data_IF_034845000415
#
_entry.id   IF_034845000415
#
_cell.length_a   1.000
_cell.length_b   1.000
_cell.length_c   1.000
_cell.angle_alpha   90.00
_cell.angle_beta   90.00
_cell.angle_gamma   90.00
#
_symmetry.space_group_name_H-M   'P 1'
#
loop_
_entity.id
_entity.type
_entity.pdbx_description
1 polymer ?
#
# COMPACT_ATOMS: atom_id res chain seq x y z
N UNK A 1 -21.42 -6.02 5.56
CA UNK A 1 -20.59 -6.53 4.35
C UNK A 1 -21.07 -5.86 3.11
N UNK A 2 -20.09 -5.19 2.33
CA UNK A 2 -20.20 -5.00 0.71
C UNK A 2 -19.41 -5.88 0.34
N UNK A 3 -20.04 -6.67 -0.78
CA UNK A 3 -19.81 -7.32 -1.67
C UNK A 3 -19.81 -7.03 -3.01
N UNK A 4 -18.44 -6.53 -3.49
CA UNK A 4 -18.62 -6.26 -5.09
C UNK A 4 -18.05 -7.14 -6.24
N UNK A 5 -19.10 -8.00 -7.33
CA UNK A 5 -18.38 -8.74 -7.82
C UNK A 5 -18.63 -8.77 -9.57
N UNK A 6 -18.35 -7.53 -9.67
CA UNK A 6 -18.42 -7.06 -11.27
C UNK A 6 -17.07 -6.33 -11.17
N UNK A 7 -16.11 -5.86 -12.38
CA UNK A 7 -14.76 -5.01 -12.65
C UNK A 7 -15.82 -3.28 -12.82
N UNK A 8 -16.95 -3.67 -12.98
CA UNK A 8 -17.83 -2.68 -13.70
C UNK A 8 -17.91 -1.82 -12.35
N UNK A 9 -18.81 -2.97 -11.07
CA UNK A 9 -19.00 -2.05 -9.65
C UNK A 9 -17.54 -2.10 -9.01
N UNK A 10 -16.34 -2.09 -9.34
CA UNK A 10 -15.05 -1.81 -9.23
C UNK A 10 -14.89 -0.53 -9.29
N UNK A 11 -15.07 -0.20 -10.83
CA UNK A 11 -14.65 0.94 -11.09
C UNK A 11 -15.85 2.16 -10.96
N UNK A 12 -16.86 1.73 -10.55
CA UNK A 12 -17.92 2.86 -9.79
C UNK A 12 -17.83 3.40 -8.43
N UNK A 13 -17.02 1.88 -7.68
CA UNK A 13 -16.68 1.94 -6.57
C UNK A 13 -15.38 3.17 -6.45
N UNK A 14 -14.39 2.76 -7.22
CA UNK A 14 -13.36 3.71 -7.23
C UNK A 14 -13.36 5.07 -7.76
N UNK A 15 -13.98 5.44 -8.63
CA UNK A 15 -14.80 6.68 -8.79
C UNK A 15 -15.36 7.85 -7.74
N UNK A 16 -16.01 6.86 -6.79
CA UNK A 16 -16.37 7.94 -5.55
C UNK A 16 -15.51 8.00 -4.50
N UNK A 17 -14.23 7.55 -4.56
CA UNK A 17 -13.46 7.22 -3.24
C UNK A 17 -12.18 8.11 -4.03
N UNK A 18 -11.28 8.38 -2.59
CA UNK A 18 -9.94 9.17 -3.09
C UNK A 18 -9.12 8.08 -3.49
N UNK A 19 -8.68 6.70 -2.41
CA UNK A 19 -8.21 6.05 -2.44
C UNK A 19 -8.97 4.67 -2.75
N UNK A 20 -8.74 3.48 -3.22
CA UNK A 20 -8.66 2.19 -3.20
C UNK A 20 -7.87 1.94 -3.32
N UNK A 21 -7.16 0.75 -2.35
CA UNK A 21 -6.54 -0.30 -2.48
C UNK A 21 -7.03 -1.81 -2.51
N UNK A 22 -5.81 -2.71 -3.15
CA UNK A 22 -6.60 -4.28 -3.11
C UNK A 22 -5.24 -4.97 -2.13
N UNK A 23 -5.93 -5.47 -1.18
CA UNK A 23 -5.23 -6.42 -0.04
C UNK A 23 -4.30 -7.98 -0.78
N UNK A 24 -3.63 -7.56 -1.25
CA UNK A 24 -2.75 -9.14 -1.60
C UNK A 24 -2.12 -10.14 -0.82
N UNK A 25 -2.22 -11.33 -0.47
CA UNK A 25 -1.34 -12.40 0.06
C UNK A 25 -1.35 -13.47 -0.58
N UNK A 26 -0.37 -14.31 -0.27
CA UNK A 26 -0.85 -16.13 -0.83
C UNK A 26 -1.50 -16.65 -0.03
N UNK A 27 -1.01 -16.68 0.98
CA UNK A 27 -2.10 -17.46 2.12
C UNK A 27 -2.86 -16.53 3.50
N UNK A 28 -3.19 -15.40 3.11
CA UNK A 28 -3.74 -14.55 4.13
C UNK A 28 -2.88 -14.73 5.55
N UNK A 29 -2.45 -13.36 5.68
CA UNK A 29 -1.62 -13.30 7.12
C UNK A 29 -3.01 -12.42 7.97
N UNK A 30 -3.63 -12.54 8.72
CA UNK A 30 -4.46 -12.49 9.52
C UNK A 30 -3.67 -10.93 10.33
N UNK A 31 -2.67 -11.47 10.87
CA UNK A 31 -1.97 -10.52 12.13
C UNK A 31 -1.25 -9.00 10.61
N UNK A 32 -0.86 -9.22 10.21
CA UNK A 32 -1.02 -8.07 8.68
C UNK A 32 -1.81 -7.22 7.95
N UNK A 33 -2.86 -7.95 8.03
CA UNK A 33 -4.30 -7.15 7.75
C UNK A 33 -4.92 -6.88 8.49
N UNK A 34 -4.72 -7.38 10.08
CA UNK A 34 -4.88 -6.85 11.13
C UNK A 34 -3.97 -5.29 11.43
N UNK A 35 -3.31 -5.42 11.41
CA UNK A 35 -2.86 -3.96 11.05
C UNK A 35 -2.68 -2.72 10.35
N UNK A 36 -3.34 -3.54 8.84
CA UNK A 36 -3.77 -2.53 7.75
C UNK A 36 -5.09 -1.58 8.36
N UNK A 37 -5.97 -2.68 8.92
CA UNK A 37 -7.18 -2.40 9.21
C UNK A 37 -7.11 -1.43 10.48
N UNK A 38 -6.46 -1.90 11.57
CA UNK A 38 -5.76 -0.12 12.27
C UNK A 38 -5.67 0.44 11.73
N UNK A 39 -4.32 0.68 11.13
CA UNK A 39 -3.95 1.74 10.20
C UNK A 39 -5.04 2.54 9.81
N UNK A 40 -5.87 1.98 9.14
CA UNK A 40 -7.39 2.52 8.16
C UNK A 40 -8.22 3.53 9.13
N UNK A 41 -8.18 3.13 10.43
CA UNK A 41 -8.81 4.07 11.41
C UNK A 41 -8.43 5.49 11.75
N UNK A 42 -6.62 5.14 10.94
CA UNK A 42 -6.52 6.61 11.26
C UNK A 42 -6.42 7.54 9.99
N UNK A 43 -7.21 6.92 8.48
CA UNK A 43 -7.35 7.13 7.76
C UNK A 43 -8.67 8.11 8.09
N UNK A 44 -9.57 7.10 8.38
CA UNK A 44 -11.17 7.32 9.08
C UNK A 44 -11.17 9.16 10.30
N UNK A 45 -9.68 8.82 10.84
CA UNK A 45 -10.25 10.01 11.77
C UNK A 45 -9.52 11.40 10.72
N UNK A 46 -8.27 11.00 9.71
CA UNK A 46 -7.88 12.61 8.98
C UNK A 46 -8.49 12.55 8.14
N UNK A 47 -9.23 12.05 7.03
CA UNK A 47 -9.27 12.10 5.63
C UNK A 47 -11.25 11.74 5.60
N UNK A 48 -11.80 10.73 6.34
CA UNK A 48 -13.20 10.26 6.75
C UNK A 48 -12.66 8.94 6.00
N UNK A 49 -14.19 8.38 5.01
CA UNK A 49 -14.01 7.18 3.95
C UNK A 49 -13.59 7.58 3.02
N UNK A 50 -12.20 7.83 2.78
CA UNK A 50 -11.27 8.06 2.11
C UNK A 50 -10.77 6.81 1.65
N UNK A 51 -10.43 6.19 2.18
CA UNK A 51 -9.31 4.92 2.12
C UNK A 51 -9.97 3.78 2.08
N UNK A 52 -10.44 3.03 1.15
CA UNK A 52 -10.52 1.32 1.25
C UNK A 52 -10.20 0.79 0.75
N UNK A 53 -10.36 -0.36 1.43
CA UNK A 53 -9.49 -1.59 0.99
C UNK A 53 -10.50 -2.90 0.58
N UNK A 54 -10.08 -2.96 -1.05
CA UNK A 54 -10.96 -4.64 -1.93
C UNK A 54 -10.09 -5.44 -1.28
N UNK A 55 -10.64 -6.56 -0.68
CA UNK A 55 -10.22 -7.88 -0.14
C UNK A 55 -10.74 -9.08 -1.28
N UNK A 56 -9.89 -9.83 -2.09
CA UNK A 56 -10.48 -10.44 -2.33
C UNK A 56 -11.29 -11.76 -1.68
N UNK A 57 -12.49 -11.94 -1.97
CA UNK A 57 -13.61 -13.05 -1.39
C UNK A 57 -13.48 -14.04 -2.04
N UNK A 58 -13.90 -15.74 -0.86
CA UNK A 58 -14.21 -16.71 -1.50
C UNK A 58 -15.77 -16.68 -2.22
N UNK A 59 -15.77 -17.47 -3.21
CA UNK A 59 -16.65 -17.07 -4.46
C UNK A 59 -16.99 -15.97 -5.71
N UNK A 60 -15.71 -15.58 -5.36
CA UNK A 60 -15.17 -14.17 -6.33
C UNK A 60 -16.09 -13.18 -6.47
N UNK A 61 -14.86 -12.32 -5.98
CA UNK A 61 -15.65 -10.78 -6.43
C UNK A 61 -14.46 -9.92 -5.03
N UNK A 62 -15.03 -9.05 -4.15
CA UNK A 62 -14.42 -8.34 -3.52
C UNK A 62 -15.01 -7.85 -2.21
N UNK A 63 -14.45 -7.89 -0.83
CA UNK A 63 -15.11 -7.65 0.27
C UNK A 63 -15.03 -6.07 0.34
N UNK A 64 -14.92 -4.93 0.90
CA UNK A 64 -14.45 -4.02 1.46
C UNK A 64 -14.64 -3.78 2.89
N UNK A 65 -13.19 -3.67 2.98
CA UNK A 65 -12.64 -3.13 4.68
C UNK A 65 -12.82 -4.23 5.73
N UNK A 66 -13.15 -5.05 5.41
CA UNK A 66 -13.47 -6.49 6.05
C UNK A 66 -13.03 -7.80 5.16
N UNK A 67 -12.53 -8.70 6.35
CA UNK A 67 -12.47 -10.32 5.57
C UNK A 67 -12.09 -11.15 6.57
N UNK A 68 -12.62 -12.58 7.02
CA UNK A 68 -12.34 -13.23 7.40
C UNK A 68 -11.40 -14.29 7.11
N UNK A 69 -10.06 -14.97 7.54
CA UNK A 69 -9.19 -15.80 7.05
C UNK A 69 -9.96 -17.06 5.95
N UNK A 70 -10.99 -17.34 6.31
CA UNK A 70 -11.62 -18.59 6.07
C UNK A 70 -12.24 -17.91 4.66
N UNK A 71 -13.00 -16.33 4.93
CA UNK A 71 -13.39 -15.93 4.01
C UNK A 71 -12.49 -14.68 2.02
N UNK A 72 -11.24 -15.45 2.84
CA UNK A 72 -10.70 -14.99 1.99
C UNK A 72 -10.31 -15.93 0.41
N UNK A 73 -10.58 -14.93 -0.54
CA UNK A 73 -10.56 -15.40 -2.18
C UNK A 73 -8.80 -15.43 -2.39
N UNK A 74 -8.11 -16.38 -1.85
CA UNK A 74 -6.99 -16.95 -2.75
C UNK A 74 -6.54 -17.28 -3.91
N UNK A 75 -8.00 -17.65 -4.62
CA UNK A 75 -7.67 -18.11 -5.58
C UNK A 75 -7.81 -16.33 -6.75
N UNK A 76 -8.36 -15.91 -5.88
CA UNK A 76 -8.57 -14.61 -7.11
C UNK A 76 -7.66 -13.39 -6.50
N UNK A 77 -6.67 -13.64 -5.44
CA UNK A 77 -5.91 -12.87 -5.38
C UNK A 77 -4.64 -13.09 -6.37
N UNK A 78 -4.34 -14.52 -6.00
CA UNK A 78 -3.35 -15.77 -7.20
C UNK A 78 -3.40 -14.73 -8.56
N UNK A 79 -4.89 -14.88 -9.08
CA UNK A 79 -4.56 -14.58 -10.41
C UNK A 79 -4.79 -12.54 -11.05
N UNK A 80 -5.02 -12.18 -9.78
CA UNK A 80 -4.18 -10.73 -9.19
C UNK A 80 -2.96 -10.72 -9.06
N UNK A 81 -2.09 -11.38 -8.40
CA UNK A 81 -0.97 -11.23 -8.39
C UNK A 81 -0.17 -11.66 -9.42
N UNK A 82 -0.42 -12.35 -10.06
CA UNK A 82 -0.28 -12.94 -11.93
C UNK A 82 -0.24 -12.27 -12.95
N UNK A 83 -1.44 -11.29 -12.75
CA UNK A 83 -1.64 -10.59 -13.79
C UNK A 83 -0.98 -9.27 -13.41
N UNK A 84 -0.69 -8.76 -12.14
CA UNK A 84 0.21 -7.72 -12.49
C UNK A 84 1.72 -7.88 -11.93
N UNK A 85 2.43 -9.66 -11.92
CA UNK A 85 3.56 -10.20 -12.27
C UNK A 85 4.11 -9.93 -10.33
N UNK A 86 3.27 -9.34 -9.51
CA UNK A 86 3.92 -9.24 -8.19
C UNK A 86 4.58 -10.43 -7.43
N UNK A 87 6.37 -10.20 -7.40
CA UNK A 87 6.77 -11.33 -6.88
C UNK A 87 6.48 -11.48 -5.57
N UNK A 88 6.72 -12.87 -4.79
CA UNK A 88 7.14 -12.98 -3.92
C UNK A 88 7.15 -12.36 -2.39
N UNK A 89 8.22 -12.03 -2.95
CA UNK A 89 9.07 -11.04 -2.05
C UNK A 89 8.59 -9.88 -1.71
N UNK A 90 7.51 -9.24 -2.51
CA UNK A 90 6.40 -8.21 -2.34
C UNK A 90 5.31 -8.19 -1.24
N UNK A 91 4.84 -9.57 -1.48
CA UNK A 91 4.02 -10.01 -0.36
C UNK A 91 4.07 -9.65 0.72
N UNK A 92 3.10 -9.53 2.19
CA UNK A 92 1.37 -9.20 1.72
C UNK A 92 2.05 -7.83 1.38
N UNK A 93 1.05 -7.09 0.56
CA UNK A 93 0.75 -6.02 -0.47
C UNK A 93 -0.84 -5.27 -0.29
N UNK A 94 -0.18 -3.69 -0.45
CA UNK A 94 -1.89 -3.34 -1.05
C UNK A 94 -1.27 -2.95 -2.61
N UNK A 95 -1.67 -3.31 -3.40
CA UNK A 95 -1.84 -2.60 -4.85
C UNK A 95 -3.31 -1.48 -5.11
N UNK A 96 -2.54 -0.04 -5.54
CA UNK A 96 -3.08 0.61 -6.13
C UNK A 96 -3.02 1.15 -7.59
N UNK A 97 -4.21 1.20 -7.90
CA UNK A 97 -4.54 1.51 -9.73
C UNK A 97 -3.84 3.11 -9.80
N UNK A 98 -2.64 3.27 -10.57
CA UNK A 98 -2.34 4.68 -10.93
C UNK A 98 -3.36 5.64 -11.64
N UNK A 99 -3.60 4.87 -12.99
CA UNK A 99 -3.93 5.34 -14.48
C UNK A 99 -3.82 4.38 -15.74
N UNK A 100 -4.91 4.30 -16.13
CA UNK A 100 -5.10 3.16 -17.21
C UNK A 100 -4.51 1.82 -16.52
N UNK A 101 -3.62 0.68 -17.16
CA UNK A 101 -3.32 -0.41 -16.18
C UNK A 101 -2.62 -0.32 -15.79
N UNK A 102 -1.66 1.01 -15.04
CA UNK A 102 -0.79 0.88 -13.94
C UNK A 102 -0.95 0.54 -12.78
N UNK A 103 -0.04 0.17 -12.53
CA UNK A 103 -0.07 0.02 -10.74
C UNK A 103 0.62 0.19 -9.91
N UNK A 104 0.88 0.39 -8.93
CA UNK A 104 1.70 0.36 -7.76
C UNK A 104 1.51 -0.20 -6.61
N UNK A 105 2.35 -0.43 -5.45
CA UNK A 105 2.11 -1.38 -4.41
C UNK A 105 2.99 -1.02 -3.23
N UNK A 106 2.10 -1.35 -2.37
CA UNK A 106 2.68 -0.67 -0.88
C UNK A 106 2.75 -2.26 -0.27
N UNK A 107 4.64 -2.85 -0.39
CA UNK A 107 5.12 -3.70 0.19
C UNK A 107 5.09 -3.83 1.75
N UNK A 108 4.22 -5.03 2.53
CA UNK A 108 3.91 -4.44 3.84
C UNK A 108 5.31 -5.87 4.36
N UNK A 109 5.23 -6.86 3.64
CA UNK A 109 6.52 -7.90 4.66
C UNK A 109 7.44 -7.77 5.56
N UNK A 110 8.13 -6.51 4.76
CA UNK A 110 9.43 -5.95 5.71
C UNK A 110 8.90 -4.72 6.70
N UNK A 111 7.53 -4.44 7.15
CA UNK A 111 7.37 -3.50 8.07
C UNK A 111 7.50 -3.75 9.14
N UNK A 112 7.21 -3.28 10.10
CA UNK A 112 6.38 -3.91 11.65
C UNK A 112 5.91 -3.00 11.73
N UNK A 113 4.36 -3.18 12.71
CA UNK A 113 3.47 -2.55 12.76
C UNK A 113 3.72 -0.53 12.87
N UNK A 114 4.39 -0.68 13.87
CA UNK A 114 4.47 1.37 13.60
C UNK A 114 4.92 1.54 12.63
N UNK A 115 6.20 1.14 11.38
CA UNK A 115 6.47 1.37 10.34
C UNK A 115 4.87 1.44 9.14
N UNK A 116 4.31 0.44 9.57
CA UNK A 116 2.75 0.17 8.96
C UNK A 116 2.08 1.16 8.81
N UNK A 117 1.53 1.28 10.39
CA UNK A 117 0.71 2.48 10.61
C UNK A 117 1.48 3.90 10.41
N UNK A 118 2.25 4.49 10.39
CA UNK A 118 3.14 5.21 9.80
C UNK A 118 2.86 5.83 8.47
N UNK A 119 3.43 4.65 7.75
CA UNK A 119 3.27 4.45 6.18
C UNK A 119 1.46 4.84 5.57
N UNK A 120 1.00 4.19 6.10
CA UNK A 120 -0.81 4.58 5.93
C UNK A 120 -0.99 5.65 6.30
N UNK A 121 -0.89 6.20 7.45
CA UNK A 121 -1.07 7.37 8.00
C UNK A 121 -0.55 8.89 6.86
N UNK A 122 0.73 8.21 6.86
CA UNK A 122 1.24 9.00 5.58
C UNK A 122 0.79 9.51 4.60
N UNK A 123 0.08 8.21 4.13
CA UNK A 123 -0.45 8.36 2.70
C UNK A 123 -1.93 8.95 2.87
N UNK A 124 -2.19 9.07 4.46
CA UNK A 124 -3.54 9.55 5.18
C UNK A 124 -3.90 11.26 4.35
N UNK A 125 -2.55 11.68 5.40
CA UNK A 125 -2.42 13.20 5.42
C UNK A 125 -2.41 13.65 3.76
N UNK A 126 -1.53 12.83 2.77
CA UNK A 126 -1.52 12.98 1.83
C UNK A 126 -3.04 12.90 0.50
N UNK A 127 -3.79 12.37 1.00
CA UNK A 127 -4.97 12.03 0.61
C UNK A 127 -5.78 13.28 1.29
N UNK A 128 -5.44 13.72 2.16
CA UNK A 128 -6.36 15.18 3.12
C UNK A 128 -5.28 16.42 1.95
N UNK A 129 -4.44 16.27 1.76
CA UNK A 129 -3.87 17.32 0.90
C UNK A 129 -4.04 17.46 -0.65
N UNK A 130 -4.53 16.18 -0.77
CA UNK A 130 -5.16 16.09 -2.12
C UNK A 130 -6.03 16.79 -2.26
N UNK A 131 -6.87 16.14 -1.16
CA UNK A 131 -8.46 16.71 -1.06
C UNK A 131 -9.07 18.13 -0.97
N UNK A 132 -7.51 19.31 -0.69
CA UNK A 132 -7.87 20.74 -0.54
C UNK A 132 -7.49 21.31 -1.84
N UNK A 133 -6.57 20.66 -2.68
CA UNK A 133 -5.24 21.23 -3.79
C UNK A 133 -6.14 20.82 -4.90
N UNK A 134 -6.86 19.47 -4.90
CA UNK A 134 -6.79 18.33 -6.57
C UNK A 134 -7.99 18.88 -6.97
N UNK A 135 -7.85 18.38 -7.86
CA UNK A 135 -9.45 18.88 -9.11
C UNK A 135 -10.41 18.47 -8.77
N UNK A 136 -11.66 18.97 -9.48
CA UNK A 136 -13.15 18.93 -8.54
C UNK A 136 -13.63 17.25 -9.50
N UNK A 137 -12.94 17.05 -10.60
CA UNK A 137 -13.50 15.82 -11.30
C UNK A 137 -12.64 14.70 -10.39
N UNK A 138 -13.92 13.64 -10.29
CA UNK A 138 -13.37 12.60 -9.62
C UNK A 138 -12.60 11.75 -10.02
N UNK A 139 -12.30 11.35 -11.50
CA UNK A 139 -11.09 10.93 -12.52
C UNK A 139 -9.84 10.88 -12.33
N UNK A 140 -9.81 12.11 -12.21
CA UNK A 140 -8.43 13.22 -12.39
C UNK A 140 -8.31 13.37 -11.26
N UNK A 141 -8.93 13.69 -9.84
CA UNK A 141 -8.29 13.77 -8.44
C UNK A 141 -8.23 12.57 -7.86
N UNK A 142 -8.61 11.21 -8.28
CA UNK A 142 -8.11 9.74 -8.28
C UNK A 142 -6.78 9.60 -8.58
N UNK A 143 -6.05 10.15 -10.00
CA UNK A 143 -4.99 9.44 -10.62
C UNK A 143 -4.27 10.92 -10.26
N UNK A 144 -4.76 11.86 -9.14
CA UNK A 144 -3.89 12.64 -9.06
C UNK A 144 -3.31 12.41 -7.44
N UNK A 145 -4.16 12.09 -5.99
CA UNK A 145 -3.74 11.04 -5.25
C UNK A 145 -2.82 10.21 -5.70
N UNK A 146 -3.29 9.07 -6.44
CA UNK A 146 -2.31 7.50 -6.83
C UNK A 146 -1.22 7.92 -7.51
N UNK A 147 -1.06 8.75 -8.60
CA UNK A 147 0.24 9.70 -8.13
C UNK A 147 1.00 10.06 -7.14
N UNK A 148 0.79 11.08 -6.42
CA UNK A 148 1.23 11.78 -5.52
C UNK A 148 1.48 10.30 -4.34
N UNK A 149 0.40 9.46 -4.23
CA UNK A 149 1.23 8.22 -3.21
C UNK A 149 2.04 7.52 -3.95
N UNK A 150 2.27 7.15 -5.06
CA UNK A 150 3.36 6.47 -5.75
C UNK A 150 4.97 7.10 -5.69
N UNK A 151 4.65 8.53 -5.58
CA UNK A 151 5.90 9.54 -5.84
C UNK A 151 6.20 8.85 -4.03
N UNK A 152 5.39 9.17 -2.86
CA UNK A 152 5.96 9.38 -1.41
C UNK A 152 6.50 7.79 -1.38
N UNK A 153 6.15 6.54 -2.00
CA UNK A 153 6.19 5.08 -1.56
C UNK A 153 7.76 5.30 -2.15
N UNK A 154 7.58 6.01 -3.41
CA UNK A 154 9.33 5.64 -4.25
C UNK A 154 10.53 6.44 -3.49
N UNK A 155 10.21 7.78 -2.99
CA UNK A 155 10.57 8.44 -2.24
C UNK A 155 11.29 7.53 -0.88
N UNK A 156 10.19 6.94 0.17
CA UNK A 156 10.48 6.43 0.85
C UNK A 156 11.25 5.06 0.81
N UNK A 157 11.30 4.38 -0.20
CA UNK A 157 12.41 3.26 -0.68
C UNK A 157 13.23 3.79 -1.03
N UNK A 158 13.73 4.77 -1.79
CA UNK A 158 15.29 5.73 -1.89
C UNK A 158 16.17 5.71 -0.72
N UNK A 159 14.96 6.67 0.50
CA UNK A 159 15.81 6.81 1.66
C UNK A 159 16.20 5.77 2.54
N UNK A 160 14.76 5.02 2.48
CA UNK A 160 15.32 3.63 3.17
C UNK A 160 16.31 2.95 2.67
N UNK A 161 16.96 2.41 1.58
CA UNK A 161 17.98 1.85 0.78
C UNK A 161 19.34 2.91 1.13
N UNK A 162 19.30 4.32 1.20
CA UNK A 162 20.22 5.01 1.40
C UNK A 162 21.01 5.15 2.89
N UNK A 163 19.64 5.11 4.04
CA UNK A 163 19.98 4.38 5.64
C UNK A 163 20.47 3.61 5.67
N UNK A 164 19.49 2.25 4.80
CA UNK A 164 20.98 0.97 5.12
C UNK A 164 22.20 1.28 4.63
N UNK A 165 22.55 1.93 3.63
CA UNK A 165 23.85 1.66 2.97
C UNK A 165 24.64 2.47 3.93
N UNK A 166 23.93 3.82 4.53
CA UNK A 166 24.79 4.68 5.05
C UNK A 166 25.73 3.83 6.51
N UNK A 167 25.47 2.70 7.42
CA UNK A 167 26.04 2.00 8.08
C UNK A 167 27.19 1.18 7.72
N UNK A 168 27.26 0.43 6.65
CA UNK A 168 27.75 0.36 5.68
C UNK A 168 29.09 1.04 4.56
N UNK A 169 28.67 1.94 4.08
CA UNK A 169 29.85 2.90 4.43
C UNK A 169 30.41 3.52 5.05
N UNK A 170 29.92 4.19 6.70
CA UNK A 170 30.57 3.91 7.98
C UNK A 170 31.57 3.21 8.19
N UNK A 171 30.71 1.95 8.19
CA UNK A 171 31.82 0.85 8.31
C UNK A 171 33.01 0.67 7.32
N UNK A 172 32.79 1.24 6.39
CA UNK A 172 33.84 1.47 5.26
C UNK A 172 34.94 2.69 5.07
N UNK A 173 34.40 3.49 5.94
CA UNK A 173 35.21 4.96 6.32
C UNK A 173 35.86 4.37 7.39
N UNK A 174 35.24 3.84 8.45
CA UNK A 174 35.59 3.02 10.03
C UNK A 174 36.86 1.89 9.82
N UNK A 175 36.97 1.67 8.84
CA UNK A 175 38.12 0.76 8.34
C UNK A 175 39.04 1.30 7.90
N UNK A 176 39.13 2.77 7.09
CA UNK A 176 40.25 3.05 6.46
C UNK A 176 40.79 4.44 7.44
N UNK A 177 40.35 4.90 8.33
CA UNK A 177 40.41 5.39 9.78
C UNK A 177 41.42 4.89 10.67
N UNK A 178 40.80 3.41 11.04
CA UNK A 178 41.85 2.53 11.48
C UNK A 178 43.32 1.74 11.10
N UNK A 179 43.73 2.15 9.76
CA UNK A 179 45.16 2.43 9.09
C UNK A 179 46.33 2.96 9.16
N UNK A 180 46.03 3.96 9.81
CA UNK A 180 47.02 5.23 9.97
C UNK A 180 47.05 6.06 11.18
N UNK A 181 46.98 5.17 12.42
CA UNK A 181 47.61 5.34 13.68
C UNK A 181 48.08 4.49 14.20
N UNK A 182 48.93 4.01 14.84
CA UNK A 182 49.68 3.61 15.89
C UNK A 182 51.33 2.92 15.77
N UNK A 183 52.04 3.47 15.78
CA UNK A 183 53.19 3.40 16.16
C UNK A 183 53.74 2.18 17.17
#
# INVERSE_FOLDING_TARGET
MLVISKETEVLEFERTRALVGTYLDHMYCAERFGWVLEARNGFNSHVGDAFHLLIPYKDDGYTVNWSEEFHYGSELARKIIERLEIRHAELPCIAFRASGDDHFFLKLGHRDRDGLVNIVGRIGDLAVECAKEGPNDAGEFRQYVNMRTARLLRNEQSLSALTSALPALSALLGLAVGAAELV
#
